data_IF_999555716468
#
_entry.id   IF_999555716468
#
_cell.length_a   1.000
_cell.length_b   1.000
_cell.length_c   1.000
_cell.angle_alpha   90.00
_cell.angle_beta   90.00
_cell.angle_gamma   90.00
#
_symmetry.space_group_name_H-M   'P 1'
#
loop_
_entity.id
_entity.type
_entity.pdbx_description
1 polymer ?
#
# COMPACT_ATOMS: atom_id res chain seq x y z
N UNK A 1 -7.21 -18.47 -42.66
CA UNK A 1 -6.86 -17.48 -43.86
C UNK A 1 -6.30 -16.98 -42.79
N UNK A 2 -4.90 -16.79 -43.47
CA UNK A 2 -3.71 -16.05 -42.40
C UNK A 2 -3.33 -14.37 -42.95
N UNK A 3 -4.01 -13.75 -42.08
CA UNK A 3 -4.20 -12.44 -42.60
C UNK A 3 -2.67 -11.71 -42.81
N UNK A 4 -2.04 -11.43 -43.91
CA UNK A 4 -0.51 -10.40 -43.71
C UNK A 4 -0.75 -9.44 -42.93
N UNK A 5 0.43 -9.12 -42.05
CA UNK A 5 0.58 -7.56 -41.95
C UNK A 5 0.47 -6.56 -42.88
N UNK A 6 0.78 -6.76 -44.40
CA UNK A 6 0.72 -5.61 -45.36
C UNK A 6 -0.68 -5.46 -45.35
N UNK A 7 -1.41 -6.07 -45.55
CA UNK A 7 -3.22 -6.27 -45.68
C UNK A 7 -3.53 -5.47 -44.70
N UNK A 8 -2.70 -5.73 -42.96
CA UNK A 8 -3.48 -5.31 -42.04
C UNK A 8 -3.31 -3.95 -41.91
N UNK A 9 -1.67 -3.31 -42.38
CA UNK A 9 -1.39 -1.96 -42.45
C UNK A 9 -2.11 -1.17 -43.68
N UNK A 10 -2.98 -1.86 -44.72
CA UNK A 10 -2.98 -0.66 -45.20
C UNK A 10 -4.60 -0.58 -44.94
N UNK A 11 -5.08 -1.57 -44.26
CA UNK A 11 -6.81 -1.47 -43.44
C UNK A 11 -6.69 -0.53 -42.29
N UNK A 12 -5.31 -0.42 -41.68
CA UNK A 12 -5.55 0.32 -40.48
C UNK A 12 -5.06 2.25 -41.22
N UNK A 13 -4.17 2.45 -42.60
CA UNK A 13 -4.36 3.29 -42.72
C UNK A 13 -5.74 3.68 -43.69
N UNK A 14 -6.39 3.64 -44.32
CA UNK A 14 -7.34 3.20 -44.85
C UNK A 14 -9.10 3.76 -43.78
N UNK A 15 -8.79 2.88 -42.27
CA UNK A 15 -10.22 2.67 -41.64
C UNK A 15 -9.55 4.60 -40.99
N UNK A 16 -8.02 5.27 -40.90
CA UNK A 16 -7.62 6.60 -40.32
C UNK A 16 -8.58 7.42 -41.44
N UNK A 17 -8.14 7.20 -42.82
CA UNK A 17 -8.49 8.03 -43.73
C UNK A 17 -9.76 8.16 -43.35
N UNK A 18 -11.08 7.07 -43.53
CA UNK A 18 -12.21 7.24 -43.45
C UNK A 18 -12.85 8.01 -42.20
N UNK A 19 -11.99 8.00 -41.41
CA UNK A 19 -12.67 8.39 -39.35
C UNK A 19 -11.67 10.06 -39.85
N UNK A 20 -11.17 10.24 -40.37
CA UNK A 20 -10.75 11.91 -40.72
C UNK A 20 -11.94 12.26 -41.33
N UNK A 21 -12.15 11.71 -42.71
CA UNK A 21 -12.92 12.16 -43.93
C UNK A 21 -14.51 12.55 -43.14
N UNK A 22 -14.88 11.25 -42.63
CA UNK A 22 -15.99 11.41 -41.63
C UNK A 22 -16.08 12.49 -40.42
N UNK A 23 -15.18 12.90 -40.10
CA UNK A 23 -15.29 13.81 -39.24
C UNK A 23 -15.16 15.37 -39.95
N UNK A 24 -14.85 15.74 -41.20
CA UNK A 24 -14.99 16.36 -42.06
C UNK A 24 -16.45 16.79 -42.78
N UNK A 25 -16.93 16.10 -43.06
CA UNK A 25 -18.05 15.62 -43.25
C UNK A 25 -19.25 16.06 -42.22
N UNK A 26 -19.05 15.61 -41.11
CA UNK A 26 -19.81 16.18 -39.84
C UNK A 26 -19.53 17.77 -39.74
N UNK A 27 -18.81 18.35 -39.62
CA UNK A 27 -18.10 19.31 -39.78
C UNK A 27 -18.88 20.07 -40.76
N UNK A 28 -19.01 19.78 -42.09
CA UNK A 28 -19.76 19.82 -43.09
C UNK A 28 -21.01 20.46 -43.33
N UNK A 29 -21.96 19.14 -42.49
CA UNK A 29 -23.54 18.68 -42.18
C UNK A 29 -23.63 20.01 -41.00
N UNK A 30 -23.15 20.09 -39.60
CA UNK A 30 -23.65 20.77 -38.47
C UNK A 30 -23.93 22.25 -38.90
N UNK A 31 -22.76 22.91 -39.87
CA UNK A 31 -22.90 23.80 -40.20
C UNK A 31 -23.84 24.35 -41.50
N UNK A 32 -25.06 24.53 -41.15
CA UNK A 32 -26.36 24.93 -42.53
C UNK A 32 -26.16 26.33 -42.44
N UNK A 33 -24.95 26.42 -43.39
CA UNK A 33 -25.20 28.12 -43.50
C UNK A 33 -23.68 28.18 -44.18
N UNK A 34 -22.73 27.25 -44.60
CA UNK A 34 -21.03 27.27 -44.94
C UNK A 34 -21.20 28.14 -46.27
N UNK A 35 -20.17 29.52 -46.29
CA UNK A 35 -20.22 30.05 -47.35
C UNK A 35 -19.48 29.21 -48.28
N UNK A 36 -19.48 29.66 -49.38
CA UNK A 36 -19.05 28.73 -50.65
C UNK A 36 -17.45 28.46 -50.75
N UNK A 37 -17.03 29.92 -49.84
CA UNK A 37 -15.46 29.90 -49.83
C UNK A 37 -15.03 28.36 -49.21
N UNK A 38 -15.80 28.56 -48.04
CA UNK A 38 -15.53 27.32 -46.68
C UNK A 38 -15.65 26.08 -47.19
N UNK A 39 -16.62 26.09 -48.22
CA UNK A 39 -17.08 24.56 -48.87
C UNK A 39 -15.86 24.23 -49.79
N UNK A 40 -14.91 25.66 -50.55
CA UNK A 40 -14.15 25.28 -51.13
C UNK A 40 -13.14 24.29 -50.46
N UNK A 41 -12.51 24.91 -48.94
CA UNK A 41 -11.56 25.16 -47.87
C UNK A 41 -11.96 23.47 -48.19
N UNK A 42 -13.20 23.03 -47.55
CA UNK A 42 -13.22 21.76 -46.85
C UNK A 42 -12.75 21.10 -47.96
N UNK A 43 -13.55 21.16 -49.30
CA UNK A 43 -12.80 19.93 -50.56
C UNK A 43 -11.39 20.07 -50.64
N UNK A 44 -10.62 20.67 -50.76
CA UNK A 44 -9.31 21.15 -50.79
C UNK A 44 -8.62 19.81 -49.24
N UNK A 45 -9.47 20.40 -48.50
CA UNK A 45 -8.64 19.42 -47.53
C UNK A 45 -9.21 18.12 -47.16
N UNK A 46 -10.10 17.39 -47.79
CA UNK A 46 -10.36 16.20 -48.21
C UNK A 46 -9.49 15.48 -48.94
N UNK A 47 -9.23 16.46 -50.02
CA UNK A 47 -8.23 16.06 -51.25
C UNK A 47 -7.02 16.32 -50.65
N UNK A 48 -6.39 17.12 -49.92
CA UNK A 48 -5.05 17.06 -49.32
C UNK A 48 -4.64 15.26 -48.46
N UNK A 49 -5.83 15.34 -47.53
CA UNK A 49 -6.20 13.90 -46.60
C UNK A 49 -6.08 12.87 -47.19
N UNK A 50 -6.83 13.17 -48.42
CA UNK A 50 -6.87 11.83 -49.68
C UNK A 50 -4.66 11.46 -50.08
N UNK A 51 -4.19 12.46 -49.54
CA UNK A 51 -2.99 12.52 -50.31
C UNK A 51 -2.14 12.11 -49.25
N UNK A 52 -2.06 12.69 -48.31
CA UNK A 52 -1.28 12.31 -46.81
C UNK A 52 -1.95 10.81 -46.16
N UNK A 53 -2.78 10.54 -46.53
CA UNK A 53 -3.15 8.88 -46.21
C UNK A 53 -3.15 7.63 -47.24
N UNK A 54 -2.46 8.07 -48.27
CA UNK A 54 -1.50 7.66 -49.67
C UNK A 54 -0.89 6.59 -48.42
N UNK A 55 -0.94 5.21 -48.79
CA UNK A 55 -0.17 3.88 -48.26
C UNK A 55 1.65 4.52 -48.08
N UNK A 56 2.06 4.90 -49.03
CA UNK A 56 3.06 5.48 -49.27
C UNK A 56 3.76 6.40 -48.52
N UNK A 57 2.89 7.54 -48.89
CA UNK A 57 3.05 9.14 -47.92
C UNK A 57 3.25 8.60 -46.77
N UNK A 58 2.02 7.84 -45.87
CA UNK A 58 1.75 8.15 -44.66
C UNK A 58 2.85 7.41 -44.48
N UNK A 59 3.17 6.05 -44.31
CA UNK A 59 4.29 5.62 -43.98
C UNK A 59 5.75 6.16 -43.70
N UNK A 60 6.00 6.85 -45.15
CA UNK A 60 7.23 7.70 -44.71
C UNK A 60 7.01 8.81 -43.71
N UNK A 61 6.15 9.55 -43.71
CA UNK A 61 5.69 10.25 -42.23
C UNK A 61 5.70 9.72 -41.33
N UNK A 62 5.02 8.43 -41.51
CA UNK A 62 4.94 7.52 -39.99
C UNK A 62 6.48 7.12 -39.45
N UNK A 63 7.62 7.17 -40.41
CA UNK A 63 9.00 6.49 -39.72
C UNK A 63 9.94 7.79 -39.70
N UNK A 64 9.21 8.91 -40.43
CA UNK A 64 9.70 10.14 -39.63
C UNK A 64 9.48 10.66 -37.95
N UNK A 65 7.93 10.41 -37.74
CA UNK A 65 7.04 10.60 -36.55
C UNK A 65 7.71 9.45 -35.44
N UNK A 66 8.54 8.31 -35.75
CA UNK A 66 8.28 7.01 -35.09
C UNK A 66 9.48 7.56 -34.23
N UNK A 67 10.73 8.75 -33.82
CA UNK A 67 11.11 9.23 -32.91
C UNK A 67 10.77 10.26 -31.53
N UNK A 68 9.63 10.30 -32.12
CA UNK A 68 8.57 11.05 -31.05
C UNK A 68 8.12 9.95 -30.09
N UNK A 69 8.14 8.70 -30.20
CA UNK A 69 7.24 7.78 -29.34
C UNK A 69 8.49 7.05 -29.00
N UNK A 70 8.04 6.36 -27.90
CA UNK A 70 8.76 4.95 -27.47
C UNK A 70 8.32 3.79 -27.19
N UNK A 71 8.04 2.73 -27.45
CA UNK A 71 7.40 1.37 -27.17
C UNK A 71 8.04 0.70 -25.81
N UNK A 72 7.49 0.83 -25.08
CA UNK A 72 8.25 0.23 -23.44
C UNK A 72 7.38 -0.53 -22.61
N UNK A 73 8.17 -1.19 -22.29
CA UNK A 73 7.53 -2.29 -21.04
C UNK A 73 7.50 -1.18 -19.34
N UNK A 74 9.10 -0.75 -19.25
CA UNK A 74 9.25 0.20 -18.37
C UNK A 74 9.46 1.48 -18.68
N UNK A 75 8.64 2.45 -18.02
CA UNK A 75 8.68 3.78 -18.35
C UNK A 75 8.96 4.81 -17.63
N UNK A 76 9.91 6.01 -17.66
CA UNK A 76 10.41 7.05 -16.75
C UNK A 76 9.76 7.52 -16.22
N UNK A 77 8.67 7.79 -17.26
CA UNK A 77 7.60 9.24 -17.17
C UNK A 77 6.79 8.93 -15.59
N UNK A 78 6.71 7.65 -15.32
CA UNK A 78 5.85 7.33 -13.98
C UNK A 78 6.51 8.15 -12.55
N UNK A 79 7.88 8.42 -12.30
CA UNK A 79 8.70 8.51 -11.75
C UNK A 79 8.16 10.27 -11.32
N UNK A 80 7.99 10.75 -13.04
CA UNK A 80 7.54 12.24 -12.94
C UNK A 80 7.38 12.35 -13.98
N UNK A 81 6.04 13.09 -14.49
CA UNK A 81 5.67 12.99 -15.72
C UNK A 81 6.00 13.90 -16.83
N UNK A 82 7.39 15.10 -16.43
CA UNK A 82 8.23 15.78 -17.11
C UNK A 82 9.67 15.15 -17.20
N UNK A 83 9.53 13.95 -16.70
CA UNK A 83 11.05 13.35 -16.83
C UNK A 83 10.95 12.56 -18.45
N UNK A 84 12.56 12.96 -18.97
CA UNK A 84 12.81 12.93 -20.27
C UNK A 84 13.93 12.19 -19.95
N UNK A 85 13.88 10.67 -20.16
CA UNK A 85 14.90 9.70 -20.23
C UNK A 85 14.70 8.61 -20.76
N UNK A 86 15.48 7.06 -20.77
CA UNK A 86 15.38 6.00 -21.79
C UNK A 86 13.76 5.24 -20.79
N UNK A 87 12.95 4.60 -22.04
CA UNK A 87 12.37 3.75 -21.75
C UNK A 87 12.82 2.47 -22.19
N UNK A 88 12.81 1.35 -22.02
CA UNK A 88 12.85 0.05 -21.91
C UNK A 88 11.44 -1.02 -22.27
N UNK A 89 11.90 -1.29 -23.73
CA UNK A 89 11.41 -2.17 -24.20
C UNK A 89 11.77 -3.95 -23.75
N UNK A 90 11.44 -4.35 -22.81
CA UNK A 90 11.98 -5.78 -22.64
C UNK A 90 10.47 -6.75 -22.57
N UNK A 91 11.22 -7.51 -23.84
CA UNK A 91 10.53 -8.79 -24.45
C UNK A 91 10.51 -9.71 -24.05
N UNK A 92 11.73 -10.26 -23.94
CA UNK A 92 12.17 -11.28 -23.18
C UNK A 92 12.98 -10.83 -21.78
N UNK A 93 12.56 -12.16 -21.02
CA UNK A 93 13.32 -11.45 -19.59
C UNK A 93 12.78 -13.06 -19.04
N UNK A 94 14.47 -13.39 -18.15
CA UNK A 94 14.92 -14.41 -17.71
C UNK A 94 13.73 -14.97 -16.94
N UNK A 95 13.66 -16.32 -17.43
CA UNK A 95 12.03 -17.16 -16.89
C UNK A 95 12.43 -17.55 -15.16
N UNK A 96 13.76 -17.46 -14.51
CA UNK A 96 14.20 -18.23 -13.60
C UNK A 96 14.73 -17.08 -12.17
N UNK A 97 13.63 -16.23 -11.99
CA UNK A 97 13.39 -15.57 -10.94
C UNK A 97 13.06 -16.09 -9.63
N UNK A 98 14.00 -15.53 -8.67
CA UNK A 98 13.52 -16.31 -7.18
C UNK A 98 12.53 -15.41 -6.73
N UNK A 99 12.37 -14.54 -6.86
CA UNK A 99 10.86 -13.80 -6.52
C UNK A 99 10.03 -13.23 -8.03
N UNK A 100 8.47 -13.09 -7.43
CA UNK A 100 8.06 -12.23 -8.63
C UNK A 100 8.14 -10.53 -9.18
N UNK A 101 8.67 -10.83 -10.42
CA UNK A 101 9.11 -9.42 -11.51
C UNK A 101 7.87 -9.59 -12.34
N UNK A 102 8.23 -8.75 -13.06
CA UNK A 102 7.83 -8.40 -14.58
C UNK A 102 8.30 -9.41 -15.62
N UNK A 103 9.28 -10.05 -15.21
CA UNK A 103 9.50 -11.63 -15.78
C UNK A 103 8.61 -12.79 -15.86
N UNK A 104 7.62 -12.83 -15.05
CA UNK A 104 7.09 -13.74 -14.46
C UNK A 104 5.71 -13.68 -16.14
N UNK A 105 5.73 -12.47 -16.53
CA UNK A 105 4.54 -12.72 -17.75
C UNK A 105 5.13 -12.89 -19.32
N UNK A 106 4.06 -13.56 -19.68
CA UNK A 106 4.79 -14.24 -20.73
C UNK A 106 4.67 -13.45 -22.39
N UNK A 107 3.48 -12.74 -21.88
CA UNK A 107 3.41 -11.76 -23.19
C UNK A 107 3.36 -10.20 -22.55
N UNK A 108 4.39 -9.38 -21.84
CA UNK A 108 3.97 -8.55 -21.65
C UNK A 108 3.29 -7.45 -22.82
N UNK A 109 2.29 -6.59 -21.89
CA UNK A 109 1.37 -5.81 -22.95
C UNK A 109 2.46 -4.36 -22.98
N UNK A 110 2.54 -4.20 -24.09
CA UNK A 110 3.49 -3.02 -24.82
C UNK A 110 3.06 -1.56 -24.79
N UNK A 111 3.21 -0.94 -24.05
CA UNK A 111 3.07 0.83 -23.44
C UNK A 111 3.53 1.63 -24.75
N UNK A 112 3.29 2.53 -25.05
CA UNK A 112 3.81 3.79 -25.67
C UNK A 112 3.49 5.01 -25.35
N UNK A 113 4.97 5.28 -25.16
CA UNK A 113 5.62 6.31 -24.49
C UNK A 113 5.87 8.11 -25.26
N UNK A 114 5.07 8.94 -25.55
CA UNK A 114 5.79 9.89 -26.41
C UNK A 114 4.63 10.92 -26.66
N UNK A 115 4.93 12.00 -27.74
CA UNK A 115 3.88 13.09 -28.09
C UNK A 115 3.19 12.42 -28.27
N UNK A 116 1.41 12.80 -27.77
CA UNK A 116 0.21 12.06 -28.49
C UNK A 116 0.10 11.76 -29.63
N UNK A 117 -0.02 12.94 -30.43
CA UNK A 117 0.18 13.64 -31.73
C UNK A 117 0.85 11.95 -32.53
N UNK A 118 1.78 11.31 -32.32
CA UNK A 118 2.51 10.10 -32.45
C UNK A 118 2.18 8.73 -32.26
N UNK A 119 1.20 8.86 -31.70
CA UNK A 119 0.38 7.27 -30.78
C UNK A 119 0.18 6.77 -31.77
N UNK A 120 -0.59 7.42 -33.01
CA UNK A 120 -1.10 6.58 -34.77
C UNK A 120 0.41 5.29 -35.31
N UNK A 121 1.38 6.11 -34.76
CA UNK A 121 2.54 5.10 -35.38
C UNK A 121 3.00 4.10 -34.48
N UNK A 122 2.40 4.53 -32.93
CA UNK A 122 2.21 3.52 -31.80
C UNK A 122 1.60 2.37 -31.71
N UNK A 123 0.20 2.65 -32.78
CA UNK A 123 -0.92 1.66 -33.34
C UNK A 123 -0.38 0.83 -34.30
N UNK A 124 0.20 1.57 -35.74
CA UNK A 124 0.71 0.68 -36.19
C UNK A 124 1.76 -0.19 -35.98
N UNK A 125 2.60 -0.16 -35.45
CA UNK A 125 3.44 -1.07 -34.70
C UNK A 125 2.80 -1.84 -33.57
N UNK A 126 1.97 -1.96 -32.91
CA UNK A 126 1.34 -2.98 -32.33
C UNK A 126 0.28 -3.92 -33.32
N UNK A 127 -0.36 -3.51 -34.65
CA UNK A 127 -0.60 -4.27 -35.50
C UNK A 127 -0.32 -5.79 -35.02
N UNK A 128 -0.66 -7.05 -35.33
CA UNK A 128 -0.55 -8.15 -35.06
C UNK A 128 -1.06 -9.30 -36.17
N UNK A 129 -0.48 -10.02 -36.99
CA UNK A 129 -1.18 -10.87 -38.02
C UNK A 129 -1.43 -12.74 -37.07
N UNK A 130 -1.30 -12.55 -35.87
CA UNK A 130 -1.63 -13.68 -35.27
C UNK A 130 -0.08 -14.59 -34.91
N UNK A 131 0.59 -14.61 -35.85
CA UNK A 131 2.34 -14.53 -35.72
C UNK A 131 2.95 -13.73 -34.41
N UNK A 132 2.93 -12.45 -34.91
CA UNK A 132 3.96 -11.60 -34.46
C UNK A 132 3.28 -10.48 -34.60
N UNK A 133 3.64 -9.49 -33.88
CA UNK A 133 3.16 -8.00 -33.89
C UNK A 133 4.89 -7.32 -35.00
N UNK A 134 3.82 -6.51 -35.55
CA UNK A 134 4.90 -5.65 -36.69
C UNK A 134 6.17 -5.20 -35.59
N UNK A 135 5.79 -4.73 -34.54
CA UNK A 135 7.34 -4.07 -33.21
C UNK A 135 8.46 -5.39 -33.71
N UNK A 136 7.36 -6.74 -33.57
CA UNK A 136 8.40 -7.75 -33.45
C UNK A 136 9.14 -8.37 -34.78
N UNK A 137 8.43 -8.07 -35.32
CA UNK A 137 9.12 -8.56 -36.99
C UNK A 137 9.98 -7.36 -37.50
N UNK A 138 9.98 -6.09 -36.75
CA UNK A 138 11.08 -5.10 -36.81
C UNK A 138 12.19 -5.02 -36.15
N UNK A 139 12.29 -5.65 -35.11
CA UNK A 139 13.24 -5.81 -34.02
C UNK A 139 14.20 -7.07 -34.06
N UNK A 140 13.48 -8.23 -34.71
CA UNK A 140 13.92 -8.99 -35.37
C UNK A 140 14.76 -8.98 -36.92
N UNK A 141 14.92 -7.60 -37.38
CA UNK A 141 15.50 -7.54 -38.51
C UNK A 141 14.37 -7.90 -40.03
N UNK A 142 13.10 -8.03 -40.05
CA UNK A 142 12.52 -8.87 -40.69
C UNK A 142 11.67 -7.72 -41.72
N UNK A 143 12.18 -7.03 -42.44
CA UNK A 143 12.19 -6.10 -43.10
C UNK A 143 11.07 -6.11 -43.88
N UNK A 144 11.40 -7.66 -44.75
CA UNK A 144 10.48 -7.83 -45.56
C UNK A 144 9.25 -7.78 -45.69
N UNK A 145 8.45 -7.59 -44.49
CA UNK A 145 6.92 -7.70 -43.77
C UNK A 145 6.95 -6.04 -44.65
N UNK A 146 7.67 -5.33 -45.12
CA UNK A 146 6.81 -3.76 -45.70
C UNK A 146 6.78 -3.95 -47.31
N UNK A 147 7.71 -5.00 -47.30
CA UNK A 147 8.01 -4.42 -49.35
C UNK A 147 7.38 -5.10 -50.55
N UNK A 148 5.86 -5.18 -49.83
CA UNK A 148 4.95 -5.31 -50.77
C UNK A 148 4.57 -4.30 -50.74
N UNK A 149 4.88 -3.09 -49.31
CA UNK A 149 3.73 -1.65 -49.17
C UNK A 149 4.87 -0.78 -50.15
N UNK A 150 6.31 -0.90 -50.48
CA UNK A 150 7.00 0.05 -50.41
C UNK A 150 7.32 -0.27 -52.08
N UNK A 151 7.57 1.20 -52.97
CA UNK A 151 7.63 1.08 -54.76
C UNK A 151 9.57 0.89 -54.60
N UNK A 152 10.51 0.63 -53.98
CA UNK A 152 11.66 0.32 -53.71
C UNK A 152 12.42 -0.27 -52.65
N UNK A 153 13.30 -0.83 -52.72
CA UNK A 153 14.19 -1.81 -51.60
C UNK A 153 14.44 -0.34 -50.51
N UNK A 154 15.13 0.52 -51.20
CA UNK A 154 15.78 1.77 -50.84
C UNK A 154 14.56 1.94 -49.76
N UNK A 155 13.12 2.52 -50.35
CA UNK A 155 12.36 3.02 -49.38
C UNK A 155 11.91 2.26 -48.18
N UNK A 156 11.95 1.03 -48.58
CA UNK A 156 11.44 -0.05 -47.10
C UNK A 156 12.51 -0.11 -46.18
N UNK A 157 13.45 0.13 -46.79
CA UNK A 157 14.63 0.16 -45.78
C UNK A 157 14.77 1.09 -44.94
N UNK A 158 14.77 2.26 -45.18
CA UNK A 158 14.28 3.77 -44.44
C UNK A 158 12.89 3.92 -44.01
N UNK A 159 11.49 2.94 -44.41
CA UNK A 159 10.90 2.59 -43.13
C UNK A 159 11.19 1.94 -42.03
N UNK A 160 12.13 0.77 -42.40
CA UNK A 160 12.53 -0.02 -41.40
C UNK A 160 12.85 0.67 -40.14
N UNK A 161 14.26 1.15 -40.83
CA UNK A 161 15.39 2.45 -40.08
C UNK A 161 14.21 3.25 -38.71
N UNK A 162 13.63 4.07 -39.71
CA UNK A 162 12.28 4.81 -39.12
C UNK A 162 11.80 4.11 -38.02
N UNK A 163 11.06 3.08 -38.25
CA UNK A 163 9.95 2.48 -37.42
C UNK A 163 11.16 1.91 -36.26
N UNK A 164 12.32 1.44 -36.26
CA UNK A 164 12.74 0.91 -35.21
C UNK A 164 13.32 1.60 -34.14
N UNK A 165 13.61 3.36 -34.38
CA UNK A 165 13.82 3.94 -33.77
C UNK A 165 12.73 4.37 -32.61
N UNK A 166 11.74 3.58 -32.61
CA UNK A 166 10.62 3.73 -31.55
C UNK A 166 10.42 2.26 -30.16
N UNK A 167 11.46 1.58 -31.39
CA UNK A 167 11.83 0.12 -30.23
C UNK A 167 13.02 0.50 -29.58
N UNK A 168 14.12 0.74 -30.45
CA UNK A 168 15.93 0.73 -29.65
C UNK A 168 15.66 2.18 -29.01
N UNK A 169 16.22 1.99 -27.82
CA UNK A 169 17.37 3.14 -26.96
C UNK A 169 18.82 2.92 -27.55
N UNK A 170 19.35 3.94 -28.37
CA UNK A 170 20.71 4.06 -29.10
C UNK A 170 21.61 4.63 -27.79
N UNK A 171 20.91 5.10 -26.92
CA UNK A 171 21.61 5.55 -25.58
C UNK A 171 21.17 6.08 -24.51
N UNK A 172 21.35 4.62 -23.10
CA UNK A 172 20.68 4.97 -22.07
C UNK A 172 20.85 6.43 -21.23
N UNK A 173 19.66 7.02 -20.87
CA UNK A 173 19.91 8.33 -20.39
C UNK A 173 18.85 7.91 -19.34
N UNK A 174 19.19 9.00 -18.22
CA UNK A 174 18.10 9.27 -16.79
C UNK A 174 18.25 10.86 -16.95
N UNK A 175 17.07 11.16 -15.89
CA UNK A 175 16.80 12.35 -15.77
C UNK A 175 16.99 12.41 -14.08
N UNK A 176 17.09 14.67 -14.00
CA UNK A 176 17.52 14.35 -12.71
C UNK A 176 16.02 14.87 -11.95
N UNK A 177 14.62 14.09 -12.38
CA UNK A 177 13.81 13.93 -11.71
C UNK A 177 13.60 12.29 -11.84
N UNK A 178 14.27 11.71 -12.66
CA UNK A 178 13.97 9.85 -12.21
C UNK A 178 14.82 9.47 -10.83
N UNK A 179 14.56 8.31 -10.25
CA UNK A 179 15.19 7.62 -8.80
C UNK A 179 16.27 7.32 -9.55
N UNK A 180 17.48 7.45 -8.30
CA UNK A 180 18.99 7.00 -9.31
C UNK A 180 18.99 6.41 -7.30
N UNK A 181 19.36 5.65 -7.59
CA UNK A 181 20.24 4.67 -5.94
C UNK A 181 21.55 3.89 -5.94
N UNK A 182 22.28 4.49 -5.05
CA UNK A 182 23.71 3.92 -5.18
C UNK A 182 23.30 2.39 -4.44
N UNK A 183 23.80 1.39 -4.93
CA UNK A 183 23.76 0.21 -3.96
C UNK A 183 25.32 -0.65 -4.12
N UNK A 184 25.89 -0.88 -2.91
CA UNK A 184 26.83 -1.12 -2.45
C UNK A 184 27.37 -2.70 -3.30
N UNK A 185 28.47 -3.19 -3.88
CA UNK A 185 28.64 -4.03 -4.50
C UNK A 185 29.91 -4.68 -3.80
N UNK A 186 30.63 -4.07 -3.02
CA UNK A 186 31.76 -3.91 -2.25
C UNK A 186 32.81 -3.02 -1.88
N UNK A 187 33.82 -2.93 -0.74
CA UNK A 187 34.10 -1.71 -0.14
C UNK A 187 34.60 -0.72 -1.51
N UNK A 188 33.74 0.37 -0.62
CA UNK A 188 33.69 1.63 -1.48
C UNK A 188 33.49 1.91 -2.97
N UNK A 189 32.67 0.46 -3.08
CA UNK A 189 32.11 0.34 -5.02
C UNK A 189 30.99 0.59 -4.95
N UNK A 190 30.31 1.22 -5.89
CA UNK A 190 28.45 1.43 -6.14
C UNK A 190 28.30 1.02 -7.23
N UNK A 191 26.89 0.31 -7.75
CA UNK A 191 26.48 0.71 -8.55
C UNK A 191 25.51 1.97 -8.60
N UNK A 192 25.13 2.55 -9.32
CA UNK A 192 24.40 3.49 -9.76
C UNK A 192 23.02 3.09 -10.27
N UNK A 193 21.76 2.38 -9.45
CA UNK A 193 20.64 1.87 -10.56
C UNK A 193 19.53 3.10 -10.28
N UNK A 194 19.19 2.86 -11.61
CA UNK A 194 17.48 3.65 -11.98
C UNK A 194 16.71 3.11 -12.20
N UNK A 195 15.93 2.87 -11.25
CA UNK A 195 14.65 2.18 -11.52
C UNK A 195 13.73 2.19 -12.31
N UNK A 196 13.07 1.24 -13.24
CA UNK A 196 12.16 2.09 -14.37
C UNK A 196 10.80 1.41 -13.89
N UNK A 197 9.50 2.50 -14.00
CA UNK A 197 8.43 2.21 -13.67
C UNK A 197 7.82 0.50 -14.54
N UNK A 198 7.34 -0.53 -14.29
CA UNK A 198 6.99 -1.82 -14.89
C UNK A 198 5.43 -1.31 -15.33
N UNK A 199 5.19 -0.79 -16.31
CA UNK A 199 3.73 -0.12 -17.09
C UNK A 199 3.20 -1.50 -17.56
N UNK A 200 3.91 -2.28 -17.85
CA UNK A 200 3.25 -3.91 -18.64
C UNK A 200 2.49 -4.68 -17.22
N UNK A 201 3.53 -4.67 -16.04
CA UNK A 201 3.56 -5.59 -14.72
C UNK A 201 2.19 -4.79 -13.96
N UNK A 202 2.24 -3.25 -13.81
CA UNK A 202 1.10 -2.57 -13.14
C UNK A 202 -0.35 -2.58 -14.24
N UNK A 203 -0.09 -3.10 -15.77
CA UNK A 203 -1.47 -3.08 -16.47
C UNK A 203 -1.90 -4.48 -15.81
N UNK A 204 -0.74 -5.69 -15.96
CA UNK A 204 -1.72 -6.91 -15.64
C UNK A 204 -2.43 -7.10 -14.64
N UNK A 205 -1.53 -6.38 -13.52
CA UNK A 205 -2.22 -6.23 -12.07
C UNK A 205 -3.49 -5.74 -11.83
N UNK A 206 -3.75 -4.37 -12.35
CA UNK A 206 -4.89 -4.13 -13.25
C UNK A 206 -6.07 -4.79 -13.43
N UNK A 207 -5.98 -5.66 -14.64
CA UNK A 207 -6.66 -5.90 -15.58
C UNK A 207 -7.08 -7.30 -14.52
N UNK A 208 -5.93 -7.78 -13.05
CA UNK A 208 -6.60 -8.90 -12.21
C UNK A 208 -7.33 -8.65 -11.29
N UNK A 209 -7.32 -7.21 -11.05
CA UNK A 209 -8.13 -6.61 -10.05
C UNK A 209 -9.37 -6.12 -10.58
N UNK A 210 -9.03 -5.49 -11.74
CA UNK A 210 -10.68 -5.16 -12.39
C UNK A 210 -11.97 -6.89 -12.56
N UNK A 211 -10.88 -7.89 -13.57
CA UNK A 211 -11.24 -8.71 -13.45
C UNK A 211 -12.21 -9.33 -12.06
N UNK A 212 -11.53 -9.70 -10.84
CA UNK A 212 -12.15 -10.03 -9.44
C UNK A 212 -13.43 -9.14 -9.22
N UNK A 213 -13.40 -7.92 -9.68
CA UNK A 213 -14.33 -6.68 -9.07
C UNK A 213 -15.38 -6.81 -10.23
N UNK A 214 -14.94 -6.50 -11.07
CA UNK A 214 -16.60 -6.37 -12.27
C UNK A 214 -16.53 -7.28 -13.27
N UNK A 215 -15.72 -8.27 -13.67
CA UNK A 215 -15.91 -9.62 -14.75
C UNK A 215 -17.34 -10.29 -14.17
N UNK A 216 -18.42 -10.34 -15.31
CA UNK A 216 -19.75 -11.03 -15.22
C UNK A 216 -19.41 -12.63 -14.17
N UNK A 217 -18.29 -13.46 -14.34
CA UNK A 217 -18.06 -14.66 -13.51
C UNK A 217 -17.92 -14.51 -12.46
N UNK A 218 -17.57 -13.72 -11.83
CA UNK A 218 -17.11 -13.08 -11.04
C UNK A 218 -18.25 -12.42 -9.64
N UNK A 219 -19.01 -11.60 -10.40
CA UNK A 219 -20.46 -11.36 -10.14
C UNK A 219 -21.24 -12.36 -9.95
N UNK A 220 -21.30 -13.42 -10.53
CA UNK A 220 -22.39 -14.77 -10.44
C UNK A 220 -21.65 -15.52 -9.23
N UNK A 221 -20.31 -15.82 -9.58
CA UNK A 221 -19.73 -16.85 -7.95
C UNK A 221 -19.89 -16.21 -7.11
N UNK A 222 -19.74 -14.63 -6.72
CA UNK A 222 -20.17 -14.10 -5.48
C UNK A 222 -21.88 -13.84 -5.02
N UNK A 223 -22.70 -13.56 -6.06
CA UNK A 223 -24.01 -14.52 -5.90
C UNK A 223 -24.33 -15.36 -5.49
N UNK A 224 -23.82 -16.31 -5.97
CA UNK A 224 -24.10 -17.85 -5.61
C UNK A 224 -23.12 -18.04 -3.93
N UNK A 225 -21.95 -17.28 -3.89
CA UNK A 225 -21.94 -17.34 -2.22
C UNK A 225 -22.47 -16.75 -1.23
N UNK A 226 -23.88 -15.42 -1.81
CA UNK A 226 -24.36 -15.03 -1.10
C UNK A 226 -25.50 -15.53 -0.54
N UNK A 227 -25.84 -16.30 -1.74
CA UNK A 227 -27.19 -17.58 -1.45
C UNK A 227 -26.96 -18.70 -0.98
N UNK A 228 -24.83 -19.38 -0.71
CA UNK A 228 -24.80 -20.08 -0.19
C UNK A 228 -24.99 -21.57 -1.09
N UNK A 229 -24.74 -21.23 -2.32
CA UNK A 229 -25.19 -22.19 -3.11
C UNK A 229 -23.68 -22.39 -3.91
N UNK A 230 -23.08 -23.78 -4.37
CA UNK A 230 -21.94 -23.77 -4.58
C UNK A 230 -21.56 -23.52 -6.07
N UNK A 231 -20.12 -22.79 -6.13
CA UNK A 231 -19.83 -22.10 -7.32
C UNK A 231 -18.62 -23.37 -8.16
N UNK A 232 -18.25 -22.76 -9.11
CA UNK A 232 -17.18 -23.47 -9.67
C UNK A 232 -15.57 -22.43 -9.97
N UNK A 233 -16.44 -21.32 -9.52
CA UNK A 233 -14.85 -20.78 -9.64
C UNK A 233 -14.85 -19.75 -7.99
N UNK A 234 -13.54 -19.54 -7.78
CA UNK A 234 -13.45 -19.76 -6.08
C UNK A 234 -13.36 -17.33 -6.44
N UNK A 235 -13.92 -17.39 -5.04
CA UNK A 235 -14.64 -15.94 -4.77
C UNK A 235 -12.93 -15.16 -4.99
N UNK A 236 -11.98 -14.49 -5.31
CA UNK A 236 -11.02 -13.65 -4.79
C UNK A 236 -11.41 -12.03 -4.45
N UNK A 237 -10.79 -11.77 -3.82
CA UNK A 237 -10.98 -9.85 -2.97
C UNK A 237 -10.02 -10.19 -2.57
N UNK A 238 -9.50 -8.70 -3.33
CA UNK A 238 -8.39 -7.93 -3.16
C UNK A 238 -8.82 -6.30 -1.83
N UNK A 239 -8.60 -6.55 -0.47
CA UNK A 239 -8.66 -6.13 0.29
C UNK A 239 -7.84 -5.02 0.93
N UNK A 240 -8.06 -3.72 1.24
CA UNK A 240 -7.22 -2.44 1.55
C UNK A 240 -6.46 -2.19 0.48
N UNK A 241 -6.78 -1.73 -0.90
CA UNK A 241 -6.11 -1.73 -2.04
C UNK A 241 -5.96 0.17 -2.04
N UNK A 242 -4.46 0.09 -1.91
CA UNK A 242 -4.31 1.94 -2.40
C UNK A 242 -4.17 2.25 -3.74
N UNK A 243 -4.50 3.41 -4.44
CA UNK A 243 -4.28 3.44 -5.54
C UNK A 243 -3.52 4.83 -5.91
N UNK A 244 -2.67 4.74 -6.39
CA UNK A 244 -1.67 5.75 -7.19
C UNK A 244 -2.46 6.44 -8.24
N UNK A 245 -2.67 7.56 -8.35
CA UNK A 245 -2.86 8.54 -10.04
C UNK A 245 -1.82 8.76 -10.60
N UNK A 246 -1.58 8.15 -12.09
CA UNK A 246 0.24 9.21 -12.55
C UNK A 246 -1.00 10.06 -13.61
N UNK A 247 -0.22 11.08 -13.94
CA UNK A 247 -0.29 11.77 -15.08
C UNK A 247 -2.07 13.21 -15.04
N UNK A 248 -2.47 13.00 -13.10
CA UNK A 248 -3.15 14.43 -12.85
C UNK A 248 -4.51 14.32 -13.78
N UNK A 249 -4.68 15.36 -14.46
CA UNK A 249 -6.27 15.58 -15.08
C UNK A 249 -6.03 15.38 -16.35
N UNK A 250 -4.45 14.39 -17.13
CA UNK A 250 -4.28 14.36 -18.12
C UNK A 250 -2.98 13.10 -18.11
N UNK A 251 -4.16 11.91 -18.05
CA UNK A 251 -3.13 10.54 -18.20
C UNK A 251 -2.49 9.97 -19.39
N UNK A 252 -2.75 10.64 -20.85
CA UNK A 252 -2.66 10.74 -21.90
C UNK A 252 -1.39 11.13 -21.86
N UNK A 253 -0.38 12.17 -21.18
CA UNK A 253 0.72 12.98 -21.39
C UNK A 253 1.43 11.52 -20.72
N UNK A 254 1.39 10.57 -19.94
CA UNK A 254 2.06 9.92 -19.45
C UNK A 254 2.50 8.10 -20.14
N UNK A 255 1.33 7.99 -20.45
CA UNK A 255 1.59 6.84 -21.50
C UNK A 255 0.37 6.18 -22.33
N UNK A 256 -0.14 4.84 -23.00
CA UNK A 256 -1.26 4.85 -23.70
C UNK A 256 -1.69 3.97 -22.88
N UNK A 257 -0.91 3.25 -21.56
CA UNK A 257 -1.71 2.01 -21.09
C UNK A 257 -1.97 2.81 -20.01
N UNK A 258 -1.36 3.67 -19.67
CA UNK A 258 -1.77 4.38 -18.05
C UNK A 258 -3.19 5.38 -18.80
N UNK A 259 -3.51 5.65 -19.52
CA UNK A 259 -4.86 6.07 -20.45
C UNK A 259 -5.72 4.92 -20.07
N UNK A 260 -5.38 4.19 -20.70
CA UNK A 260 -6.36 2.69 -20.53
C UNK A 260 -6.93 2.38 -19.12
N UNK A 261 -5.99 2.62 -18.24
CA UNK A 261 -6.26 2.59 -17.08
C UNK A 261 -6.84 3.53 -16.15
N UNK A 262 -7.20 4.77 -16.64
CA UNK A 262 -7.16 6.21 -16.39
C UNK A 262 -6.32 6.82 -15.37
N UNK A 263 -5.09 6.54 -15.12
CA UNK A 263 -4.03 6.91 -14.67
C UNK A 263 -3.58 6.23 -13.93
N UNK A 264 -4.81 5.00 -13.46
CA UNK A 264 -5.03 4.25 -11.83
C UNK A 264 -3.79 3.35 -11.51
N UNK A 265 -2.95 2.89 -10.50
CA UNK A 265 -2.42 1.97 -10.12
C UNK A 265 -2.49 1.29 -9.16
N UNK A 266 -3.01 -0.24 -8.75
CA UNK A 266 -3.41 -0.74 -7.62
C UNK A 266 -2.09 -0.54 -6.89
N UNK A 267 -1.79 -0.65 -5.01
CA UNK A 267 -0.68 -0.78 -4.77
C UNK A 267 -1.47 -1.84 -3.47
N UNK A 268 -0.47 -3.50 -3.45
CA UNK A 268 -1.33 -4.20 -2.41
C UNK A 268 -0.78 -3.84 -1.26
N UNK A 269 -1.69 -3.70 0.01
CA UNK A 269 -1.70 -3.58 1.38
C UNK A 269 0.14 -4.75 1.55
N UNK A 270 1.21 -3.98 2.15
CA UNK A 270 2.29 -4.64 2.72
C UNK A 270 2.93 -3.96 3.90
N UNK A 271 1.45 -3.64 5.28
CA UNK A 271 1.70 -3.15 6.33
C UNK A 271 2.15 -4.56 7.23
N UNK A 272 2.77 -4.49 8.55
CA UNK A 272 2.86 -5.38 9.40
C UNK A 272 1.24 -5.46 9.74
N UNK A 273 0.85 -6.58 10.64
CA UNK A 273 -0.04 -6.96 11.17
C UNK A 273 -0.27 -6.51 12.77
N UNK A 274 -1.25 -5.31 12.65
CA UNK A 274 -1.94 -4.85 13.67
C UNK A 274 -2.26 -5.45 14.78
N UNK A 275 -0.98 -5.43 15.97
CA UNK A 275 -0.94 -6.28 17.33
C UNK A 275 -1.64 -5.01 18.35
N UNK A 276 -2.85 -5.34 18.18
CA UNK A 276 -3.82 -5.24 19.28
C UNK A 276 -3.54 -6.03 20.63
N UNK A 277 -2.42 -5.34 21.75
CA UNK A 277 -2.68 -6.29 23.24
C UNK A 277 -4.30 -5.98 23.12
N UNK A 278 -4.72 -7.31 23.62
CA UNK A 278 -5.84 -7.12 24.46
C UNK A 278 -5.84 -7.19 25.80
N UNK A 279 -6.30 -6.36 26.24
CA UNK A 279 -6.56 -6.33 28.00
C UNK A 279 -7.05 -7.62 28.60
N UNK A 280 -6.24 -8.16 29.03
CA UNK A 280 -7.22 -9.44 29.87
C UNK A 280 -6.98 -8.68 31.59
N UNK A 281 -8.02 -8.91 31.96
CA UNK A 281 -8.48 -8.18 33.59
C UNK A 281 -7.72 -9.78 34.12
N UNK A 282 -7.28 -9.48 35.61
CA UNK A 282 -7.04 -10.68 36.55
C UNK A 282 -8.30 -11.27 37.12
N UNK A 283 -8.23 -12.87 36.11
CA UNK A 283 -9.00 -13.57 35.82
C UNK A 283 -8.52 -14.92 36.86
N UNK A 284 -7.53 -14.77 37.63
CA UNK A 284 -6.63 -15.92 38.39
C UNK A 284 -5.95 -15.47 39.11
N UNK A 285 -6.35 -16.20 40.56
CA UNK A 285 -5.77 -15.79 42.08
C UNK A 285 -6.68 -14.77 42.90
N UNK A 286 -6.68 -15.40 44.39
CA UNK A 286 -7.71 -15.07 44.90
C UNK A 286 -7.15 -12.98 45.54
N UNK A 287 -6.21 -12.86 44.97
CA UNK A 287 -5.76 -11.22 45.36
C UNK A 287 -5.01 -10.74 44.45
N UNK A 288 -5.76 -9.98 43.65
CA UNK A 288 -5.04 -8.89 42.69
C UNK A 288 -3.60 -8.21 42.62
N UNK A 289 -3.24 -7.82 44.17
CA UNK A 289 -1.80 -7.08 44.33
C UNK A 289 -1.18 -8.39 43.78
N UNK A 290 -0.99 -9.75 44.27
CA UNK A 290 -0.50 -10.40 43.55
C UNK A 290 0.06 -10.63 42.34
N UNK A 291 -1.46 -9.59 40.83
CA UNK A 291 -0.66 -9.81 39.67
C UNK A 291 0.52 -9.65 39.75
N UNK A 292 0.61 -9.84 38.10
CA UNK A 292 2.15 -9.36 37.55
C UNK A 292 2.37 -8.07 36.83
N UNK A 293 1.11 -7.43 36.87
CA UNK A 293 0.90 -6.12 36.67
C UNK A 293 1.29 -5.46 37.96
N UNK A 294 0.48 -5.43 39.00
CA UNK A 294 0.41 -4.61 40.06
C UNK A 294 2.18 -4.90 40.23
N UNK A 295 2.97 -6.05 40.43
CA UNK A 295 4.19 -6.57 40.16
C UNK A 295 4.80 -5.15 39.77
N UNK A 296 5.06 -5.62 38.27
CA UNK A 296 5.49 -4.81 37.11
C UNK A 296 5.24 -3.64 37.60
N UNK A 297 4.81 -2.76 37.94
CA UNK A 297 4.13 -0.85 37.99
C UNK A 297 5.20 -0.77 39.00
N UNK A 298 4.74 -1.23 40.42
CA UNK A 298 5.39 -0.63 41.99
C UNK A 298 6.76 -1.23 42.06
N UNK A 299 7.60 -2.17 41.54
CA UNK A 299 9.02 -2.84 41.97
C UNK A 299 9.66 -1.91 42.10
N UNK A 300 10.13 -0.96 41.12
CA UNK A 300 10.77 0.50 41.60
C UNK A 300 10.92 0.72 42.96
N UNK A 301 9.31 1.53 42.96
CA UNK A 301 9.12 2.33 44.17
C UNK A 301 9.02 1.19 45.41
N UNK A 302 8.23 0.19 45.34
CA UNK A 302 8.51 -1.28 46.46
C UNK A 302 10.65 -1.32 47.02
N UNK A 303 11.08 -0.93 45.72
CA UNK A 303 12.49 -1.54 45.93
C UNK A 303 13.34 -0.11 46.97
N UNK A 304 12.39 1.19 46.63
CA UNK A 304 13.30 2.28 46.77
C UNK A 304 12.51 2.70 48.42
N UNK A 305 11.25 1.94 48.93
CA UNK A 305 10.95 2.30 49.78
C UNK A 305 11.70 1.24 51.11
N UNK A 306 12.12 0.15 50.28
CA UNK A 306 12.66 -0.92 51.09
C UNK A 306 13.94 -0.60 51.71
N UNK A 307 14.90 -0.24 50.65
CA UNK A 307 16.34 0.71 50.66
C UNK A 307 16.21 1.93 51.53
N UNK A 308 15.20 2.71 51.63
CA UNK A 308 15.16 3.20 52.49
C UNK A 308 14.77 3.57 53.99
N UNK A 309 13.63 2.11 53.95
CA UNK A 309 13.56 1.63 55.37
C UNK A 309 14.60 0.87 56.14
N UNK A 310 15.45 0.12 55.62
CA UNK A 310 16.83 -0.56 55.58
C UNK A 310 17.78 1.16 56.36
N UNK A 311 17.75 1.95 55.84
CA UNK A 311 18.95 2.62 55.83
C UNK A 311 18.38 3.06 57.14
N UNK A 312 17.27 3.67 57.33
CA UNK A 312 16.71 4.43 58.78
C UNK A 312 15.96 3.33 59.70
N UNK A 313 16.65 2.09 59.89
CA UNK A 313 16.16 0.93 60.92
C UNK A 313 16.79 1.44 62.36
N UNK A 314 18.18 1.73 61.80
CA UNK A 314 19.07 2.27 63.00
C UNK A 314 19.50 3.68 63.43
N UNK A 315 18.50 4.45 63.08
CA UNK A 315 18.41 5.36 63.22
C UNK A 315 16.82 6.06 64.08
N UNK A 316 17.01 7.25 65.15
CA UNK A 316 16.21 7.47 66.08
C UNK A 316 14.99 7.88 64.89
N UNK A 317 13.53 7.87 65.55
CA UNK A 317 12.07 7.82 64.38
C UNK A 317 12.40 9.49 64.45
N UNK A 318 12.40 10.35 63.25
CA UNK A 318 11.79 11.60 63.62
C UNK A 318 10.79 12.11 62.06
N UNK A 319 10.30 13.16 62.08
CA UNK A 319 9.27 13.70 61.39
C UNK A 319 9.28 13.79 60.06
N UNK A 320 10.72 14.52 59.74
CA UNK A 320 11.59 14.09 58.33
C UNK A 320 11.30 12.51 57.71
N UNK A 321 11.82 11.35 58.34
CA UNK A 321 11.71 9.97 58.24
C UNK A 321 10.50 9.63 58.00
N UNK A 322 9.37 10.00 59.14
CA UNK A 322 7.96 9.64 58.71
C UNK A 322 7.26 10.15 57.62
N UNK A 323 7.46 11.50 57.21
CA UNK A 323 6.78 11.94 56.21
C UNK A 323 7.67 11.52 55.12
N UNK A 324 8.91 11.27 54.90
CA UNK A 324 9.51 10.24 53.54
C UNK A 324 8.98 9.30 53.53
N UNK A 325 8.84 8.07 54.57
CA UNK A 325 8.13 6.80 54.10
C UNK A 325 6.63 6.93 53.87
N UNK A 326 6.03 7.65 54.49
CA UNK A 326 4.73 8.01 54.38
C UNK A 326 4.58 8.27 52.37
N UNK A 327 5.11 9.68 52.46
CA UNK A 327 5.33 9.83 50.75
C UNK A 327 5.52 8.28 49.80
N UNK A 328 6.15 7.92 49.83
CA UNK A 328 6.56 6.14 49.24
C UNK A 328 6.00 5.46 49.04
N UNK A 329 5.42 5.36 50.43
CA UNK A 329 3.78 4.24 50.42
C UNK A 329 2.53 5.05 49.47
N UNK A 330 2.54 6.16 49.84
CA UNK A 330 1.26 7.09 48.82
C UNK A 330 1.73 6.69 47.32
N UNK A 331 2.93 6.97 47.00
CA UNK A 331 3.36 7.01 45.25
C UNK A 331 3.09 5.22 45.14
N UNK A 332 2.94 4.10 45.68
CA UNK A 332 3.05 2.69 45.35
C UNK A 332 1.32 2.96 45.48
N UNK A 333 0.45 3.44 46.46
CA UNK A 333 -0.83 3.55 46.18
C UNK A 333 -1.41 3.87 45.11
N UNK A 334 -0.78 5.02 44.87
CA UNK A 334 -1.53 5.93 43.34
C UNK A 334 -1.06 4.91 42.38
N UNK A 335 0.07 4.38 42.80
CA UNK A 335 0.64 3.32 41.29
C UNK A 335 -0.48 2.23 41.11
N UNK A 336 -1.07 1.81 42.46
CA UNK A 336 -2.23 1.20 42.38
C UNK A 336 -3.55 1.46 42.11
N UNK A 337 -3.76 2.11 42.73
CA UNK A 337 -5.24 3.09 42.65
C UNK A 337 -5.33 3.08 40.99
N UNK A 338 -4.15 3.95 40.56
CA UNK A 338 -4.16 4.68 38.53
C UNK A 338 -4.11 2.61 37.90
N UNK A 339 -3.94 1.66 38.36
CA UNK A 339 -4.41 0.58 37.77
C UNK A 339 -5.78 0.41 38.26
N UNK A 340 -6.29 0.43 39.37
CA UNK A 340 -7.63 -0.10 39.78
C UNK A 340 -8.94 0.13 39.14
N UNK A 341 -8.35 2.17 38.89
CA UNK A 341 -9.02 2.92 37.66
C UNK A 341 -9.21 2.53 35.97
N UNK A 342 -8.04 1.47 35.54
CA UNK A 342 -7.87 0.96 34.32
C UNK A 342 -9.22 0.15 34.19
N UNK A 343 -9.40 -0.93 35.42
CA UNK A 343 -10.11 -2.65 36.11
C UNK A 343 -11.41 -1.64 35.65
N UNK A 344 -11.85 -0.63 36.13
CA UNK A 344 -13.01 -0.49 36.54
C UNK A 344 -14.22 0.32 35.34
N UNK A 345 -13.04 0.73 34.19
CA UNK A 345 -13.60 1.18 32.83
C UNK A 345 -13.89 -0.47 32.09
N UNK A 346 -13.48 -1.40 32.29
CA UNK A 346 -14.13 -2.60 31.33
C UNK A 346 -15.40 -2.37 31.72
N UNK A 347 -16.02 -3.67 30.59
CA UNK A 347 -17.35 -4.01 30.84
C UNK A 347 -17.95 -4.52 32.01
N UNK A 348 -19.27 -3.91 32.40
CA UNK A 348 -19.89 -4.18 33.48
C UNK A 348 -20.10 -5.80 33.82
N UNK A 349 -19.39 -6.24 35.04
CA UNK A 349 -19.41 -7.69 35.59
C UNK A 349 -18.53 -8.60 34.56
N UNK A 350 -17.16 -7.92 34.13
CA UNK A 350 -16.58 -8.10 34.01
C UNK A 350 -15.67 -9.44 34.90
N UNK A 351 -15.87 -9.08 36.53
CA UNK A 351 -15.30 -9.84 37.79
C UNK A 351 -16.24 -11.12 37.97
N UNK A 352 -16.75 -11.45 37.67
CA UNK A 352 -18.36 -12.28 38.04
C UNK A 352 -17.79 -13.95 37.53
N UNK A 353 -16.58 -14.11 36.59
CA UNK A 353 -16.20 -15.32 36.37
C UNK A 353 -14.60 -15.04 37.04
N UNK A 354 -14.10 -14.58 37.89
CA UNK A 354 -12.65 -14.54 38.41
C UNK A 354 -12.50 -14.87 39.67
N UNK A 355 -11.39 -15.99 39.44
CA UNK A 355 -10.93 -15.84 41.52
C UNK A 355 -10.90 -14.83 42.59
N UNK A 356 -11.16 -13.17 42.31
CA UNK A 356 -10.69 -12.54 43.12
C UNK A 356 -11.68 -12.65 44.01
N UNK A 357 -11.52 -12.26 45.25
CA UNK A 357 -11.76 -12.05 46.42
C UNK A 357 -13.36 -11.40 46.46
N UNK A 358 -14.72 -11.44 47.07
CA UNK A 358 -15.90 -10.35 46.79
C UNK A 358 -15.37 -8.73 47.38
N UNK A 359 -14.34 -8.89 47.77
CA UNK A 359 -14.17 -7.39 48.57
C UNK A 359 -13.40 -6.99 47.44
N UNK A 360 -12.72 -7.55 46.98
CA UNK A 360 -11.21 -6.79 45.49
C UNK A 360 -12.58 -7.14 44.29
N UNK A 361 -13.72 -7.66 43.87
CA UNK A 361 -14.61 -7.89 42.95
C UNK A 361 -15.45 -6.41 42.84
N UNK A 362 -16.01 -6.21 44.19
CA UNK A 362 -16.13 -4.97 44.67
C UNK A 362 -16.14 -3.64 44.30
N UNK A 363 -14.38 -3.74 44.30
CA UNK A 363 -13.31 -2.68 44.30
C UNK A 363 -13.39 -2.36 42.81
N UNK A 364 -12.65 -3.64 41.85
CA UNK A 364 -12.52 -3.48 40.65
C UNK A 364 -13.18 -3.42 39.45
N UNK A 365 -14.69 -3.79 40.24
CA UNK A 365 -15.41 -4.13 39.02
C UNK A 365 -16.80 -3.38 39.90
N UNK A 366 -16.93 -2.14 40.17
CA UNK A 366 -18.13 -1.34 40.65
C UNK A 366 -19.70 -1.36 40.13
N UNK A 367 -19.75 -1.62 38.92
CA UNK A 367 -20.98 -1.66 38.22
C UNK A 367 -21.30 -2.59 38.29
N UNK A 368 -20.58 -3.92 38.49
CA UNK A 368 -21.77 -5.11 38.67
C UNK A 368 -22.34 -5.09 39.87
N UNK A 369 -23.25 -6.06 39.70
CA UNK A 369 -24.49 -6.16 40.76
C UNK A 369 -23.89 -7.35 41.58
N UNK A 370 -23.24 -6.58 42.78
CA UNK A 370 -22.00 -7.28 43.93
C UNK A 370 -23.34 -7.82 45.04
N UNK A 371 -23.07 -8.82 45.70
CA UNK A 371 -24.17 -9.84 46.89
C UNK A 371 -23.39 -9.76 48.16
N UNK A 372 -22.66 -8.60 48.03
CA UNK A 372 -21.45 -8.79 48.74
C UNK A 372 -22.07 -7.52 50.46
N UNK A 373 -22.18 -7.98 51.26
CA UNK A 373 -22.81 -7.54 52.70
C UNK A 373 -21.59 -6.98 53.46
N UNK A 374 -20.83 -7.72 53.11
CA UNK A 374 -19.20 -6.74 54.04
C UNK A 374 -18.79 -5.33 53.93
N UNK A 375 -17.90 -5.04 54.63
CA UNK A 375 -16.76 -3.91 54.47
C UNK A 375 -16.11 -4.11 53.47
N UNK A 376 -15.87 -4.09 52.43
CA UNK A 376 -14.89 -4.37 51.52
C UNK A 376 -13.75 -3.69 51.65
N UNK A 377 -14.25 -2.16 51.73
CA UNK A 377 -12.98 -1.03 51.98
C UNK A 377 -12.08 -1.37 52.94
N UNK A 378 -12.24 -2.13 53.95
CA UNK A 378 -11.24 -2.48 54.99
C UNK A 378 -10.52 -3.95 54.42
N UNK A 379 -11.78 -4.89 54.19
CA UNK A 379 -11.09 -6.23 53.52
C UNK A 379 -9.44 -5.75 52.37
N UNK A 380 -10.00 -5.31 52.15
CA UNK A 380 -9.06 -4.85 50.65
C UNK A 380 -7.69 -3.82 51.23
N UNK A 381 -8.39 -2.65 52.18
CA UNK A 381 -7.01 -2.35 52.86
C UNK A 381 -6.27 -3.17 53.44
N UNK A 382 -6.77 -3.99 54.60
CA UNK A 382 -6.44 -5.62 55.12
C UNK A 382 -5.37 -6.19 54.04
N UNK A 383 -5.65 -6.61 53.20
CA UNK A 383 -4.84 -7.12 51.98
C UNK A 383 -3.74 -6.45 51.23
N UNK A 384 -4.18 -5.29 50.96
CA UNK A 384 -3.00 -4.51 50.90
C UNK A 384 -1.86 -3.93 51.51
N UNK A 385 -1.98 -3.91 53.01
CA UNK A 385 -1.06 -3.88 53.61
C UNK A 385 -0.15 -5.64 54.29
N UNK A 386 -1.04 -6.46 54.05
CA UNK A 386 0.05 -7.85 53.61
C UNK A 386 0.56 -8.06 52.82
N UNK A 387 -0.07 -7.23 51.46
CA UNK A 387 0.70 -7.68 50.38
C UNK A 387 2.21 -6.84 50.08
N UNK A 388 1.91 -5.42 50.84
CA UNK A 388 3.31 -4.35 50.91
C UNK A 388 4.14 -5.56 51.99
N UNK A 389 3.97 -5.33 53.00
CA UNK A 389 4.70 -6.33 53.73
C UNK A 389 5.32 -7.09 53.69
N UNK A 390 4.50 -8.21 52.80
CA UNK A 390 5.28 -9.41 52.47
C UNK A 390 6.52 -9.11 51.39
N UNK A 391 5.95 -7.99 50.33
CA UNK A 391 7.04 -7.39 49.09
C UNK A 391 8.47 -6.65 49.78
N UNK A 392 8.09 -5.95 51.07
CA UNK A 392 9.26 -5.33 51.10
C UNK A 392 9.89 -5.87 52.13
N UNK A 393 9.80 -7.01 53.16
CA UNK A 393 10.17 -8.18 53.18
C UNK A 393 10.85 -9.11 52.43
N UNK A 394 10.60 -9.34 51.14
CA UNK A 394 11.18 -9.90 50.37
C UNK A 394 12.14 -9.73 49.54
N UNK A 395 11.83 -7.80 49.41
CA UNK A 395 13.01 -7.67 48.60
C UNK A 395 13.94 -6.88 49.76
N UNK A 396 13.92 -7.04 50.47
CA UNK A 396 14.83 -6.30 51.64
C UNK A 396 15.63 -7.81 51.77
N UNK A 397 15.35 -8.97 51.82
CA UNK A 397 16.16 -9.92 52.01
C UNK A 397 15.97 -10.44 53.41
N UNK A 398 14.40 -9.78 53.89
CA UNK A 398 14.46 -10.47 55.26
C UNK A 398 15.12 -9.60 56.27
N UNK A 399 16.10 -8.59 55.63
CA UNK A 399 16.31 -7.27 56.95
C UNK A 399 15.19 -6.53 57.68
N UNK A 400 14.40 -6.62 56.80
CA UNK A 400 13.08 -6.27 57.59
C UNK A 400 11.90 -6.90 57.69
N UNK A 401 11.53 -6.48 59.47
CA UNK A 401 11.01 -7.25 59.79
C UNK A 401 10.13 -6.81 60.56
N UNK A 402 8.83 -6.22 59.33
CA UNK A 402 7.72 -5.89 59.44
C UNK A 402 6.77 -5.99 60.76
N UNK A 403 6.22 -6.40 61.72
CA UNK A 403 5.22 -6.45 62.72
C UNK A 403 3.84 -5.83 61.94
N UNK A 404 3.16 -6.19 63.03
CA UNK A 404 2.00 -5.55 63.16
C UNK A 404 1.24 -4.18 63.40
N UNK A 405 2.47 -3.53 63.20
CA UNK A 405 2.27 -1.72 63.82
C UNK A 405 2.96 -1.29 62.34
N UNK A 406 3.52 -1.90 61.09
CA UNK A 406 3.70 -1.11 59.99
C UNK A 406 2.46 -1.96 59.01
N UNK A 407 1.47 -3.49 59.55
CA UNK A 407 0.66 -3.66 58.64
C UNK A 407 -0.53 -2.55 58.99
N UNK A 408 -0.80 -2.07 60.24
CA UNK A 408 -1.68 -1.59 60.81
C UNK A 408 -1.59 0.19 59.78
N UNK A 409 -0.27 0.69 59.93
CA UNK A 409 -0.30 1.96 59.35
C UNK A 409 -0.41 2.23 57.30
N UNK A 410 -0.04 0.71 56.91
CA UNK A 410 -0.60 0.43 55.20
C UNK A 410 -1.51 0.87 55.33
N UNK A 411 -2.67 -0.23 56.19
CA UNK A 411 -4.18 -0.53 56.25
C UNK A 411 -4.48 1.06 56.67
N UNK A 412 -4.45 1.44 57.33
CA UNK A 412 -4.98 2.92 57.19
C UNK A 412 -4.71 4.09 56.07
N UNK A 413 -3.38 3.85 55.81
CA UNK A 413 -3.13 4.72 54.60
C UNK A 413 -3.92 4.27 53.54
N UNK A 414 -4.32 3.28 53.39
CA UNK A 414 -5.20 2.92 52.38
C UNK A 414 -6.50 2.95 52.18
N UNK A 415 -6.72 2.64 53.27
CA UNK A 415 -8.35 3.07 53.68
C UNK A 415 -8.50 4.29 53.51
N UNK A 416 -7.87 5.23 53.83
CA UNK A 416 -8.41 6.97 53.88
C UNK A 416 -8.30 7.62 52.54
N UNK A 417 -7.01 6.72 51.69
CA UNK A 417 -6.77 6.75 50.33
C UNK A 417 -7.93 6.30 49.66
N UNK A 418 -8.65 4.93 49.53
CA UNK A 418 -10.01 4.58 48.76
C UNK A 418 -11.05 5.55 49.16
N UNK A 419 -11.57 5.82 50.46
CA UNK A 419 -12.30 6.50 50.90
C UNK A 419 -12.23 8.50 50.33
N UNK A 420 -11.00 8.43 50.60
CA UNK A 420 -10.29 10.05 49.39
C UNK A 420 -10.75 10.02 48.32
N UNK A 421 -10.81 8.72 47.50
CA UNK A 421 -10.83 8.43 45.77
C UNK A 421 -12.57 8.64 45.80
N UNK A 422 -13.54 8.32 46.56
CA UNK A 422 -14.57 8.76 46.39
C UNK A 422 -15.71 7.50 46.01
N UNK A 423 -14.98 6.35 46.86
CA UNK A 423 -15.25 5.09 46.67
C UNK A 423 -15.96 4.34 47.49
#
# INVERSE_FOLDING_TARGET
MQIEISMLVQAYIEQRRQTKSDEIEKKKNVKNGVSETELANLNELIKIINQDFEVQTWLTNAAVRAKQISLATHAVKFTHGSAKGSNILALALNTDAPYLDSSAIIAPAVDAVGNAAALDVAKLLQLDDGNATLAIYLSQGDDHVLRSLASSDEQCQLWADGLRQALEVKTPSSHTLAKQIYFPVGDNQYHLISPLYSSALAHELFHQVQHSRFSDEMKVAREAYRKKQPSDVDVVRYSNLAVTISGGSKPQNISQLNSKRYGKTYLFPCTAPDWKSQYQPPMFGSNWFDSREVGRDTYYLIKLLAEFLVKVKLLDSNIRIRQRRDRLADQILDSILTLAASHQTNTRGWSQDSELSLAQQCWLDPQADHLYDGDWQTEVSRDFGLWLNNRLEKVSQQQLMLGSEALQHWQTLCHDAIREAGR
#
